data_IF_288186346298
#
_entry.id   IF_288186346298
#
_cell.length_a   1.000
_cell.length_b   1.000
_cell.length_c   1.000
_cell.angle_alpha   90.00
_cell.angle_beta   90.00
_cell.angle_gamma   90.00
#
_symmetry.space_group_name_H-M   'P 1'
#
loop_
_entity.id
_entity.type
_entity.pdbx_description
1 polymer ?
#
# COMPACT_ATOMS: atom_id res chain seq x y z
N UNK A 1 -8.93 22.72 10.60
CA UNK A 1 -8.75 21.16 9.85
C UNK A 1 -7.37 20.61 8.80
N UNK A 2 -6.37 19.85 9.66
CA UNK A 2 -5.26 19.42 8.63
C UNK A 2 -5.47 19.18 7.46
N UNK A 3 -6.46 18.53 6.89
CA UNK A 3 -6.62 17.98 5.84
C UNK A 3 -6.87 18.53 4.75
N UNK A 4 -6.00 18.63 3.60
CA UNK A 4 -5.85 19.05 2.60
C UNK A 4 -7.56 18.56 1.32
N UNK A 5 -8.11 19.12 0.82
CA UNK A 5 -9.05 18.20 -0.03
C UNK A 5 -8.64 18.04 -1.12
N UNK A 6 -7.50 18.46 -1.55
CA UNK A 6 -7.09 18.29 -3.24
C UNK A 6 -5.81 17.36 -2.89
N UNK A 7 -5.06 17.04 -1.54
CA UNK A 7 -4.86 15.81 -1.22
C UNK A 7 -5.58 14.68 -1.05
N UNK A 8 -6.80 14.87 -0.53
CA UNK A 8 -7.48 13.80 -0.13
C UNK A 8 -8.08 13.26 -1.99
N UNK A 9 -8.33 14.01 -2.40
CA UNK A 9 -8.68 14.19 -4.07
C UNK A 9 -8.14 12.76 -4.98
N UNK A 10 -6.68 13.19 -4.59
CA UNK A 10 -5.82 13.25 -5.41
C UNK A 10 -5.14 11.46 -4.92
N UNK A 11 -5.54 11.26 -3.62
CA UNK A 11 -5.40 9.93 -3.24
C UNK A 11 -6.14 9.06 -3.68
N UNK A 12 -7.82 9.81 -3.60
CA UNK A 12 -8.62 8.64 -4.06
C UNK A 12 -8.53 8.33 -5.77
N UNK A 13 -8.24 9.46 -6.02
CA UNK A 13 -7.74 9.38 -7.76
C UNK A 13 -6.83 7.87 -8.35
N UNK A 14 -5.15 8.26 -7.19
CA UNK A 14 -4.13 7.85 -7.52
C UNK A 14 -4.57 5.95 -7.20
N UNK A 15 -5.51 5.65 -5.94
CA UNK A 15 -6.20 4.25 -5.89
C UNK A 15 -7.77 3.85 -6.37
N UNK A 16 -7.82 4.61 -7.04
CA UNK A 16 -9.12 4.11 -7.66
C UNK A 16 -10.17 3.55 -7.20
N UNK A 17 -10.61 4.79 -6.14
CA UNK A 17 -11.21 4.26 -5.23
C UNK A 17 -12.56 5.28 -5.55
N UNK A 18 -12.91 5.64 -6.37
CA UNK A 18 -13.64 6.91 -6.24
C UNK A 18 -15.58 6.20 -6.14
N UNK A 19 -15.70 4.94 -6.68
CA UNK A 19 -16.67 4.31 -6.91
C UNK A 19 -16.91 3.81 -5.88
N UNK A 20 -15.68 3.28 -5.02
CA UNK A 20 -16.02 2.78 -3.65
C UNK A 20 -16.56 2.85 -2.64
N UNK A 21 -16.88 4.75 -2.24
CA UNK A 21 -16.74 5.50 -1.31
C UNK A 21 -18.08 5.23 -0.38
N UNK A 22 -18.94 5.10 -1.12
CA UNK A 22 -20.64 4.59 -0.57
C UNK A 22 -20.89 3.13 -0.79
N UNK A 23 -19.69 2.00 -0.97
CA UNK A 23 -20.33 0.85 -0.83
C UNK A 23 -19.84 0.23 -0.07
N UNK A 24 -20.79 -0.85 1.34
CA UNK A 24 -20.14 -1.69 2.76
C UNK A 24 -18.70 -1.55 2.29
N UNK A 25 -18.05 -2.35 3.30
CA UNK A 25 -16.03 -2.86 3.54
C UNK A 25 -16.81 -4.08 2.78
N UNK A 26 -18.16 -5.26 3.17
CA UNK A 26 -18.03 -6.34 2.83
C UNK A 26 -18.31 -6.19 1.54
N UNK A 27 -18.63 -5.63 0.63
CA UNK A 27 -18.84 -5.75 -0.52
C UNK A 27 -17.96 -5.75 -1.66
N UNK A 28 -16.47 -5.01 -0.99
CA UNK A 28 -15.68 -4.88 -1.99
C UNK A 28 -14.77 -6.02 -1.82
N UNK A 29 -13.97 -6.15 -3.18
CA UNK A 29 -12.72 -7.64 -3.31
C UNK A 29 -11.95 -7.30 -2.25
N UNK A 30 -10.99 -7.97 -2.12
CA UNK A 30 -9.84 -8.12 -1.41
C UNK A 30 -8.60 -6.74 -1.71
N UNK A 31 -8.62 -6.59 -3.42
CA UNK A 31 -7.85 -5.53 -4.02
C UNK A 31 -8.35 -4.12 -3.59
N UNK A 32 -10.28 -3.95 -3.73
CA UNK A 32 -10.77 -3.08 -3.34
C UNK A 32 -10.44 -2.50 -2.00
N UNK A 33 -10.61 -3.57 -1.39
CA UNK A 33 -10.24 -3.55 0.66
C UNK A 33 -8.96 -2.68 1.01
N UNK A 34 -8.11 -3.63 0.23
CA UNK A 34 -6.28 -3.18 0.16
C UNK A 34 -6.29 -1.71 -0.50
N UNK A 35 -7.03 -1.44 -1.30
CA UNK A 35 -6.75 0.23 -2.03
C UNK A 35 -7.35 1.27 -0.88
N UNK A 36 -8.56 1.08 -0.39
CA UNK A 36 -9.27 1.71 0.73
C UNK A 36 -8.38 1.88 2.05
N UNK A 37 -7.76 0.50 2.49
CA UNK A 37 -6.79 0.69 3.75
C UNK A 37 -5.41 1.81 3.30
N UNK A 38 -5.14 1.42 2.09
CA UNK A 38 -4.13 2.44 1.86
C UNK A 38 -4.51 3.66 1.95
N UNK A 39 -5.36 4.03 1.17
CA UNK A 39 -6.05 5.50 1.10
C UNK A 39 -5.96 5.82 2.46
N UNK A 40 -6.70 5.43 3.64
CA UNK A 40 -7.31 5.88 4.75
C UNK A 40 -6.17 5.89 5.39
N UNK A 41 -4.79 4.98 5.34
CA UNK A 41 -3.78 5.03 5.91
C UNK A 41 -2.78 6.44 5.55
N UNK A 42 -3.25 6.73 4.16
CA UNK A 42 -2.49 8.07 3.62
C UNK A 42 -3.26 9.41 4.01
N UNK A 43 -4.42 9.04 4.39
CA UNK A 43 -5.15 10.61 4.88
C UNK A 43 -4.33 11.37 5.78
N UNK A 44 -4.11 10.33 6.45
CA UNK A 44 -3.06 11.17 8.13
C UNK A 44 -2.02 11.52 7.27
N UNK A 45 -1.20 11.71 6.28
CA UNK A 45 -0.13 12.14 5.88
C UNK A 45 1.03 12.07 6.79
N UNK A 46 1.28 10.49 6.84
CA UNK A 46 2.44 9.70 7.27
C UNK A 46 3.51 9.82 6.71
N UNK A 47 4.55 10.08 7.73
CA UNK A 47 6.27 10.21 7.42
C UNK A 47 6.45 8.37 7.00
N UNK A 48 6.08 7.15 7.55
CA UNK A 48 5.84 6.02 6.93
C UNK A 48 5.17 5.06 6.99
N UNK A 49 4.71 4.37 6.14
CA UNK A 49 3.47 3.44 5.72
C UNK A 49 4.07 1.82 6.12
N UNK A 50 3.61 1.07 6.66
CA UNK A 50 3.87 -0.06 6.86
C UNK A 50 2.64 -0.41 6.79
N UNK A 51 3.05 -1.34 5.22
CA UNK A 51 2.26 -2.84 4.69
C UNK A 51 2.82 -3.74 4.49
N UNK A 52 1.99 -4.63 5.58
CA UNK A 52 1.70 -6.19 6.16
C UNK A 52 1.34 -6.79 5.32
N UNK A 53 1.90 -7.57 4.42
CA UNK A 53 2.07 -8.88 3.09
C UNK A 53 0.76 -8.25 2.32
N UNK A 54 1.03 -7.25 2.01
CA UNK A 54 -0.25 -6.45 0.88
C UNK A 54 -0.86 -7.01 -0.14
N UNK A 55 0.11 -7.69 -0.55
CA UNK A 55 -0.64 -8.75 -1.67
C UNK A 55 -0.98 -10.12 -1.50
N UNK A 56 -0.62 -10.87 -0.50
CA UNK A 56 -0.66 -11.71 0.05
C UNK A 56 -2.22 -12.91 0.00
N UNK A 57 -2.93 -12.25 0.00
CA UNK A 57 -4.92 -12.41 -0.06
C UNK A 57 -5.40 -12.42 -1.58
N UNK A 58 -4.25 -11.77 -2.44
CA UNK A 58 -4.64 -10.86 -3.73
C UNK A 58 -3.98 -11.66 -4.92
N UNK A 59 -5.30 -12.03 -5.99
CA UNK A 59 -4.64 -13.03 -7.34
C UNK A 59 -3.70 -11.86 -7.94
N UNK A 60 -2.53 -12.73 -9.15
CA UNK A 60 -1.71 -12.00 -9.78
C UNK A 60 -1.93 -11.06 -10.17
N UNK A 61 -3.27 -10.23 -10.94
CA UNK A 61 -3.38 -9.14 -11.60
C UNK A 61 -3.76 -8.02 -10.23
N UNK A 62 -4.19 -8.62 -9.49
CA UNK A 62 -4.51 -7.13 -8.27
C UNK A 62 -3.08 -6.93 -7.64
N UNK A 63 -2.65 -8.17 -7.29
CA UNK A 63 -1.33 -7.94 -6.46
C UNK A 63 -0.18 -7.15 -7.32
N UNK A 64 -0.27 -7.31 -8.51
CA UNK A 64 0.65 -6.23 -9.59
C UNK A 64 0.08 -4.70 -9.38
N UNK A 65 -1.16 -4.86 -9.15
CA UNK A 65 -1.68 -3.55 -8.91
C UNK A 65 -1.38 -3.01 -7.80
N UNK A 66 -1.77 -3.34 -6.54
CA UNK A 66 -1.38 -2.68 -5.74
C UNK A 66 -0.31 -2.35 -5.58
N UNK A 67 0.76 -3.33 -5.74
CA UNK A 67 2.08 -3.13 -5.27
C UNK A 67 2.66 -1.83 -6.13
N UNK A 68 1.69 -1.87 -7.50
CA UNK A 68 2.61 -0.44 -8.12
C UNK A 68 1.89 0.72 -7.52
N UNK A 69 0.82 0.49 -6.68
CA UNK A 69 0.03 1.79 -6.21
C UNK A 69 1.27 2.17 -5.21
N UNK A 70 1.54 1.03 -4.44
CA UNK A 70 2.43 1.66 -3.18
C UNK A 70 3.87 1.91 -3.47
N UNK A 71 4.49 1.85 -5.02
CA UNK A 71 5.84 2.47 -4.96
C UNK A 71 5.61 3.50 -5.58
N UNK A 72 4.42 4.11 -6.43
CA UNK A 72 3.71 5.30 -6.72
C UNK A 72 3.60 6.02 -5.41
N UNK A 73 3.10 5.61 -4.14
CA UNK A 73 3.21 6.21 -3.08
C UNK A 73 4.64 6.88 -2.69
N UNK A 74 5.48 6.21 -2.52
CA UNK A 74 6.36 6.22 -1.52
C UNK A 74 7.23 7.43 -2.93
N UNK A 75 7.15 7.46 -4.22
CA UNK A 75 7.73 8.33 -5.13
C UNK A 75 6.91 9.61 -4.86
N UNK A 76 5.63 9.92 -4.71
CA UNK A 76 5.13 10.99 -4.93
C UNK A 76 4.09 11.53 -3.97
N UNK A 77 4.24 10.88 -2.76
CA UNK A 77 3.64 11.16 -1.47
C UNK A 77 4.72 11.69 -0.40
N UNK A 78 6.07 11.71 -1.21
CA UNK A 78 7.11 11.75 0.07
C UNK A 78 7.14 10.87 1.75
N UNK A 79 6.33 9.96 1.43
CA UNK A 79 6.35 8.72 2.44
C UNK A 79 7.16 7.69 2.31
N UNK A 80 8.05 7.35 3.07
CA UNK A 80 8.72 6.03 3.31
C UNK A 80 7.77 4.33 3.01
N UNK A 81 7.99 3.73 2.40
CA UNK A 81 7.11 2.46 2.05
C UNK A 81 7.95 1.55 3.05
N UNK A 82 7.35 0.85 4.13
CA UNK A 82 7.82 -0.26 4.58
C UNK A 82 6.63 -1.30 4.00
N UNK A 83 7.54 -2.33 3.97
CA UNK A 83 6.81 -3.72 3.10
C UNK A 83 7.01 -5.36 4.51
N UNK A 84 6.49 -5.80 4.49
CA UNK A 84 6.73 -7.03 5.42
C UNK A 84 6.10 -7.99 4.05
N UNK A 85 6.88 -8.77 4.02
CA UNK A 85 6.35 -10.04 2.70
C UNK A 85 7.30 -11.12 2.82
N UNK A 86 6.80 -11.99 2.82
CA UNK A 86 7.22 -13.53 2.64
C UNK A 86 7.63 -13.65 1.07
N UNK A 87 7.11 -12.79 0.14
CA UNK A 87 6.90 -12.87 -1.16
C UNK A 87 8.03 -12.20 -1.88
N UNK A 88 8.90 -13.45 -2.28
CA UNK A 88 10.47 -12.85 -3.44
C UNK A 88 10.27 -12.35 -4.16
N UNK A 89 8.81 -12.06 -5.23
CA UNK A 89 8.68 -11.44 -6.26
C UNK A 89 7.99 -9.74 -5.48
N UNK A 90 7.44 -9.53 -4.72
CA UNK A 90 7.43 -8.40 -3.90
C UNK A 90 8.80 -7.58 -3.30
N UNK A 91 9.22 -8.59 -2.69
CA UNK A 91 10.82 -8.10 -1.93
C UNK A 91 11.39 -7.65 -3.11
N UNK A 92 11.93 -8.49 -4.36
CA UNK A 92 13.21 -7.72 -5.22
C UNK A 92 12.52 -6.68 -6.27
N UNK A 93 11.04 -5.95 -5.58
CA UNK A 93 10.62 -4.74 -6.79
C UNK A 93 10.93 -3.43 -5.52
N UNK A 94 11.85 -3.95 -4.11
CA UNK A 94 11.98 -3.10 -3.38
C UNK A 94 13.21 -2.70 -2.80
N UNK A 95 13.46 -0.89 -3.17
CA UNK A 95 15.09 -0.89 -2.62
C UNK A 95 16.12 -1.70 -2.08
N UNK A 96 15.22 -1.63 -0.44
CA UNK A 96 16.46 -2.44 0.42
C UNK A 96 15.73 -3.16 0.51
N UNK A 97 15.83 -4.51 1.18
CA UNK A 97 15.74 -5.90 1.47
C UNK A 97 16.23 -6.28 2.96
N UNK A 98 15.69 -6.53 3.72
CA UNK A 98 16.00 -7.01 4.75
C UNK A 98 15.38 -8.51 5.42
N UNK A 99 16.49 -9.26 5.42
CA UNK A 99 15.48 -10.33 5.78
C UNK A 99 16.15 -11.30 7.11
N UNK A 100 14.76 -11.13 7.85
CA UNK A 100 14.56 -11.56 9.28
C UNK A 100 14.86 -13.09 9.52
N UNK A 101 16.09 -13.72 10.17
CA UNK A 101 16.81 -14.90 10.53
C UNK A 101 16.88 -15.30 11.51
N UNK A 102 16.25 -16.42 12.54
CA UNK A 102 16.88 -16.82 13.59
C UNK A 102 16.94 -15.56 14.95
N UNK A 103 15.88 -14.50 14.99
CA UNK A 103 15.96 -12.95 15.67
C UNK A 103 16.98 -12.04 14.72
N UNK A 104 17.91 -12.47 13.64
CA UNK A 104 18.54 -11.54 13.66
C UNK A 104 18.17 -10.55 12.23
N UNK A 105 18.57 -9.45 11.70
CA UNK A 105 18.13 -8.97 10.36
C UNK A 105 19.51 -9.18 9.58
N UNK A 106 19.25 -9.42 8.29
CA UNK A 106 20.57 -9.71 7.42
C UNK A 106 19.99 -8.67 6.22
N UNK A 107 20.69 -7.83 5.78
CA UNK A 107 20.92 -7.45 4.54
C UNK A 107 21.25 -7.94 3.26
N UNK A 108 20.05 -8.06 2.49
CA UNK A 108 20.22 -8.95 1.16
C UNK A 108 21.12 -7.68 -0.01
#
# INVERSE_FOLDING_TARGET
NSYNSEYIEEIIEDLKITRLLGEWPESLSGGEQQRVAIARALAAQPKILFADEPTGSLDEKNSKLVLGMLLNINKKYNTSLVVITHSQAVASKLEVCLELKSKKVSHR
#
